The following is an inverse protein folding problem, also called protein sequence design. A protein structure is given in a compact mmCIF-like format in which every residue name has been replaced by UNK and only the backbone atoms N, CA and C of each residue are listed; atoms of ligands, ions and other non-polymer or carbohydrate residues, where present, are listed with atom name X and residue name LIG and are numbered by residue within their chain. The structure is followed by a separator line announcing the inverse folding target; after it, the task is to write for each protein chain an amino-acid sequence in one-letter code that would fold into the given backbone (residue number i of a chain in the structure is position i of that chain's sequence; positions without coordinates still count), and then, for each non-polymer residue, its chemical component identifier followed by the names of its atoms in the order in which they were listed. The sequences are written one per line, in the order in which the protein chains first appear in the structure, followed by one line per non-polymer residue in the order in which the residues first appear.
data_IF_057607508132
#
_entry.id   IF_057607508132
#
_cell.length_a   1.000
_cell.length_b   1.000
_cell.length_c   1.000
_cell.angle_alpha   90.00
_cell.angle_beta   90.00
_cell.angle_gamma   90.00
#
_symmetry.space_group_name_H-M   'P 1'
#
loop_
_entity.id
_entity.type
_entity.pdbx_description
1 polymer ?
#
# COMPACT_ATOMS: atom_id res chain seq x y z
N UNK A 1 -9.97 13.34 -1.07
CA UNK A 1 -9.58 14.22 0.29
C UNK A 1 -8.41 14.01 0.78
N UNK A 2 -8.05 12.89 1.30
CA UNK A 2 -7.34 12.16 1.92
C UNK A 2 -5.38 12.50 1.13
N UNK A 3 -5.65 12.40 -0.31
CA UNK A 3 -4.32 12.17 -1.01
C UNK A 3 -4.32 13.67 -1.18
N UNK A 4 -5.13 14.70 -1.38
CA UNK A 4 -5.01 16.23 -1.31
C UNK A 4 -4.59 16.80 0.12
N UNK A 5 -5.22 16.26 0.97
CA UNK A 5 -4.12 16.48 3.01
C UNK A 5 -2.38 16.33 2.73
N UNK A 6 -2.22 14.83 2.05
CA UNK A 6 -1.02 14.09 2.18
C UNK A 6 0.09 15.48 1.11
N UNK A 7 -0.54 15.90 0.08
CA UNK A 7 -0.07 16.45 -1.16
C UNK A 7 0.29 17.82 -0.34
N UNK A 8 -0.34 18.30 0.29
CA UNK A 8 -0.73 19.80 0.78
C UNK A 8 0.95 20.01 2.20
N UNK A 9 0.74 18.39 2.44
CA UNK A 9 1.55 18.91 3.49
C UNK A 9 3.06 18.37 3.33
N UNK A 10 2.91 17.47 1.47
CA UNK A 10 4.44 17.71 1.18
C UNK A 10 4.71 18.84 0.64
N UNK A 11 3.93 19.85 0.39
CA UNK A 11 4.37 20.90 0.17
C UNK A 11 4.26 21.65 0.99
N UNK A 12 4.07 21.82 1.83
CA UNK A 12 4.87 22.68 2.85
C UNK A 12 5.81 22.27 3.72
N UNK A 13 6.19 21.34 3.62
CA UNK A 13 7.56 20.37 3.88
C UNK A 13 8.46 20.69 3.16
N UNK A 14 8.58 20.87 1.75
CA UNK A 14 9.74 20.66 0.57
C UNK A 14 9.65 22.45 0.74
N UNK A 15 8.75 23.27 0.52
CA UNK A 15 8.66 24.41 0.95
C UNK A 15 9.49 25.53 2.41
N UNK A 16 9.22 24.80 3.34
CA UNK A 16 9.74 25.19 4.84
C UNK A 16 10.96 24.80 4.96
N UNK A 17 11.28 23.64 3.88
CA UNK A 17 12.54 23.18 3.74
C UNK A 17 13.16 22.14 5.23
N UNK A 18 11.80 21.45 5.43
CA UNK A 18 12.12 20.67 6.97
C UNK A 18 12.10 19.62 7.00
N UNK A 19 12.25 19.00 5.93
CA UNK A 19 13.20 17.89 5.26
C UNK A 19 14.26 17.07 6.18
N UNK A 20 14.62 15.71 6.14
CA UNK A 20 15.74 14.95 6.63
C UNK A 20 16.57 14.91 5.39
N UNK A 21 17.36 15.99 4.71
CA UNK A 21 18.08 15.59 3.95
C UNK A 21 19.32 14.50 4.02
N UNK A 22 19.61 14.01 5.47
CA UNK A 22 20.55 13.23 5.45
C UNK A 22 19.54 11.88 5.11
N UNK A 23 18.45 11.37 5.63
CA UNK A 23 17.85 10.52 5.46
C UNK A 23 17.44 10.02 4.21
N UNK A 24 16.78 11.49 3.05
CA UNK A 24 16.59 11.24 2.14
C UNK A 24 17.74 10.82 0.67
N UNK A 25 19.09 11.78 0.94
CA UNK A 25 20.01 11.30 0.75
C UNK A 25 20.89 10.18 0.45
N UNK A 26 20.47 9.31 1.65
CA UNK A 26 21.15 7.97 2.10
C UNK A 26 20.08 6.71 1.77
N UNK A 27 18.76 6.82 2.19
CA UNK A 27 17.81 6.04 2.46
C UNK A 27 16.50 5.79 1.69
N UNK A 28 16.50 6.47 0.79
CA UNK A 28 15.22 7.03 -0.17
C UNK A 28 16.28 6.97 -2.01
N UNK A 29 15.35 6.68 -3.11
CA UNK A 29 14.94 6.82 -4.16
C UNK A 29 15.24 8.41 -4.85
N UNK A 30 15.18 9.46 -4.01
CA UNK A 30 14.61 10.61 -3.78
C UNK A 30 15.90 11.29 -4.75
N UNK A 31 17.14 11.27 -4.47
CA UNK A 31 18.73 12.07 -5.04
C UNK A 31 19.00 10.69 -6.74
N UNK A 32 18.04 9.40 -7.01
CA UNK A 32 18.42 9.33 -8.17
C UNK A 32 17.73 10.07 -9.50
N UNK A 33 18.83 9.76 -10.46
CA UNK A 33 18.63 10.37 -11.31
C UNK A 33 17.47 9.95 -12.63
N UNK A 34 16.82 10.68 -13.10
CA UNK A 34 15.67 10.39 -14.05
C UNK A 34 15.58 10.95 -15.39
N UNK A 35 16.26 10.44 -16.30
CA UNK A 35 15.64 11.08 -17.97
C UNK A 35 14.34 11.56 -18.10
N UNK A 36 14.85 13.35 -18.59
CA UNK A 36 13.48 14.20 -18.80
C UNK A 36 12.99 13.98 -19.71
N UNK A 37 13.37 13.32 -21.07
CA UNK A 37 12.84 12.71 -22.42
C UNK A 37 12.01 11.88 -21.98
N UNK A 38 11.62 11.00 -21.29
CA UNK A 38 10.85 9.39 -21.09
C UNK A 38 10.56 8.95 -19.62
N UNK A 39 10.83 9.95 -18.60
CA UNK A 39 10.62 10.14 -17.11
C UNK A 39 10.86 8.98 -16.44
N UNK A 40 12.07 8.26 -17.19
CA UNK A 40 12.45 6.32 -16.73
C UNK A 40 13.93 6.89 -15.69
N UNK A 41 13.89 6.28 -14.61
CA UNK A 41 15.30 6.55 -14.17
C UNK A 41 16.21 5.67 -15.27
N UNK A 42 17.29 6.73 -14.92
CA UNK A 42 19.09 6.57 -15.60
C UNK A 42 19.54 5.48 -15.45
N UNK A 43 19.48 4.56 -16.17
CA UNK A 43 20.08 3.03 -15.74
C UNK A 43 21.24 2.87 -16.35
N UNK A 44 21.84 1.82 -16.02
CA UNK A 44 23.19 1.16 -16.61
C UNK A 44 23.15 0.93 -18.23
N UNK A 45 21.98 0.35 -18.44
CA UNK A 45 21.54 -0.52 -19.86
C UNK A 45 21.24 1.37 -21.04
N UNK A 46 21.59 2.23 -20.28
CA UNK A 46 21.31 3.88 -21.09
C UNK A 46 23.03 4.18 -21.35
N UNK A 47 23.85 4.08 -20.47
CA UNK A 47 25.17 4.59 -20.57
C UNK A 47 25.95 3.91 -21.98
N UNK A 48 26.35 4.95 -22.62
CA UNK A 48 27.08 5.16 -24.04
C UNK A 48 27.95 3.65 -24.07
N UNK A 49 28.90 3.58 -22.64
CA UNK A 49 30.08 2.76 -22.87
C UNK A 49 29.95 1.60 -22.19
N UNK A 50 28.24 1.11 -22.26
CA UNK A 50 28.15 -0.27 -21.83
C UNK A 50 27.77 -1.16 -23.04
N UNK A 51 27.87 -0.22 -24.53
CA UNK A 51 27.55 -1.60 -25.55
C UNK A 51 26.11 -2.19 -25.42
N UNK A 52 25.15 -1.62 -24.80
CA UNK A 52 23.82 -2.85 -24.47
C UNK A 52 23.99 -4.29 -23.12
N UNK A 53 25.18 -4.21 -22.63
CA UNK A 53 25.59 -4.98 -21.58
C UNK A 53 25.37 -4.63 -20.20
N UNK A 54 24.91 -3.26 -20.34
CA UNK A 54 24.68 -2.72 -18.68
C UNK A 54 23.43 -3.65 -17.88
N UNK A 55 23.39 -3.40 -16.82
CA UNK A 55 22.51 -3.91 -15.74
C UNK A 55 21.22 -3.10 -15.38
N UNK A 56 20.24 -3.44 -15.81
CA UNK A 56 18.59 -2.80 -15.59
C UNK A 56 18.44 -2.40 -14.17
N UNK A 57 19.34 -2.61 -13.20
CA UNK A 57 19.01 -2.88 -11.91
C UNK A 57 19.86 -1.47 -11.59
N UNK A 58 20.75 -1.60 -12.02
CA UNK A 58 21.81 -0.14 -11.42
C UNK A 58 21.52 1.18 -12.06
N UNK A 59 21.12 1.84 -11.31
CA UNK A 59 20.93 3.96 -11.02
C UNK A 59 22.26 4.58 -10.93
N UNK A 60 21.89 5.65 -11.07
CA UNK A 60 23.15 6.56 -10.82
C UNK A 60 22.46 7.50 -10.10
N UNK A 61 23.58 8.03 -9.66
CA UNK A 61 23.28 9.52 -8.90
C UNK A 61 24.36 10.72 -9.37
N UNK A 62 23.77 11.78 -9.08
CA UNK A 62 24.58 13.11 -9.18
C UNK A 62 25.69 13.33 -7.74
N UNK A 63 26.64 12.97 -8.24
CA UNK A 63 27.60 13.33 -6.59
C UNK A 63 28.45 14.58 -6.56
N UNK A 64 27.52 15.59 -5.59
CA UNK A 64 28.14 17.00 -5.46
C UNK A 64 29.39 17.45 -5.37
N UNK A 65 30.25 16.58 -4.64
CA UNK A 65 31.39 16.51 -4.06
C UNK A 65 32.71 16.30 -5.40
N UNK A 66 32.44 15.50 -6.99
CA UNK A 66 32.78 15.25 -7.79
C UNK A 66 32.73 15.95 -9.14
N UNK A 67 31.22 16.73 -8.45
CA UNK A 67 30.46 16.85 -9.70
C UNK A 67 30.41 15.77 -11.34
N UNK A 68 30.26 14.63 -10.97
CA UNK A 68 30.13 13.27 -11.78
C UNK A 68 28.62 12.86 -11.50
N UNK A 69 28.39 12.00 -12.61
CA UNK A 69 27.45 11.14 -12.91
C UNK A 69 28.47 9.76 -11.81
N UNK A 70 27.23 8.67 -10.57
CA UNK A 70 28.38 7.80 -10.23
C UNK A 70 27.14 6.77 -10.08
N UNK A 71 27.45 5.39 -9.78
CA UNK A 71 26.58 4.00 -10.00
C UNK A 71 26.41 4.33 -8.13
N UNK A 72 24.65 4.31 -7.95
CA UNK A 72 23.85 4.91 -6.97
C UNK A 72 24.47 3.03 -6.04
N UNK A 73 24.99 3.22 -4.67
CA UNK A 73 24.96 1.91 -3.78
C UNK A 73 24.22 1.44 -3.47
N UNK A 74 24.73 -0.04 -3.51
CA UNK A 74 22.74 -0.60 -3.26
C UNK A 74 22.16 -1.69 -4.45
N UNK A 75 22.67 -1.03 -5.49
CA UNK A 75 21.84 -0.92 -6.73
C UNK A 75 22.96 -1.95 -7.61
N UNK A 76 22.30 -2.31 -8.76
CA UNK A 76 22.99 -3.12 -9.62
C UNK A 76 23.05 -5.02 -8.53
N UNK A 77 22.15 -4.85 -8.17
CA UNK A 77 22.30 -6.81 -7.00
C UNK A 77 21.76 -8.05 -8.26
N UNK A 78 22.87 -8.28 -7.96
CA UNK A 78 22.15 -9.69 -8.48
C UNK A 78 20.77 -10.49 -8.67
N UNK A 79 19.84 -11.23 -9.11
CA UNK A 79 19.01 -11.75 -8.93
C UNK A 79 18.41 -12.26 -7.97
N UNK A 80 17.86 -12.43 -7.52
CA UNK A 80 17.73 -13.50 -5.71
C UNK A 80 18.01 -14.32 -6.02
N UNK A 81 18.77 -15.68 -4.97
CA UNK A 81 19.25 -16.60 -5.71
C UNK A 81 17.53 -17.66 -5.51
N UNK A 82 18.16 -19.06 -5.80
CA UNK A 82 16.69 -19.91 -6.37
C UNK A 82 16.40 -20.20 -5.28
N UNK A 83 14.68 -20.87 -4.49
CA UNK A 83 14.75 -21.18 -3.26
C UNK A 83 15.19 -21.82 -3.02
N UNK A 84 16.09 -22.09 -1.79
CA UNK A 84 16.54 -23.32 -1.05
C UNK A 84 18.08 -22.86 -1.56
N UNK A 85 19.13 -21.99 -1.68
CA UNK A 85 19.97 -22.27 -2.10
C UNK A 85 20.58 -21.65 -0.66
N UNK A 86 21.72 -22.77 -0.18
CA UNK A 86 22.26 -22.52 1.26
C UNK A 86 22.98 -21.31 1.17
N UNK A 87 22.81 -20.62 2.67
CA UNK A 87 23.12 -19.55 2.84
C UNK A 87 24.20 -18.79 2.53
N UNK A 88 25.79 -19.93 3.09
CA UNK A 88 27.01 -19.43 2.32
C UNK A 88 27.17 -19.11 1.06
N UNK A 89 26.10 -19.65 -0.02
CA UNK A 89 26.35 -19.51 -1.50
C UNK A 89 25.08 -18.33 -2.05
N UNK A 90 24.98 -17.57 -1.41
CA UNK A 90 23.91 -15.99 -1.27
C UNK A 90 25.19 -15.33 -1.26
N UNK A 91 25.60 -14.40 -2.35
CA UNK A 91 26.27 -13.72 -2.33
C UNK A 91 25.71 -12.54 -1.14
N UNK A 92 26.63 -11.23 -0.62
CA UNK A 92 25.82 -10.45 0.29
C UNK A 92 25.25 -9.56 -0.50
N UNK A 93 24.58 -8.75 0.31
CA UNK A 93 24.09 -7.53 -0.35
C UNK A 93 25.00 -5.92 -0.35
N UNK A 94 25.32 -5.50 -1.89
CA UNK A 94 25.54 -4.13 -1.55
C UNK A 94 25.39 -3.40 -0.89
N UNK A 95 26.22 -2.57 -0.18
CA UNK A 95 26.15 -1.67 1.10
C UNK A 95 25.41 -0.61 0.13
N UNK A 96 24.38 -0.25 0.99
CA UNK A 96 24.06 1.37 0.27
C UNK A 96 24.55 2.04 0.99
N UNK A 97 25.58 2.71 2.05
CA UNK A 97 26.01 3.22 2.30
C UNK A 97 27.27 4.39 1.09
N UNK A 98 26.88 5.80 1.09
CA UNK A 98 27.17 6.68 0.29
C UNK A 98 28.87 7.02 0.65
N UNK A 99 29.90 5.93 1.85
CA UNK A 99 31.18 7.05 1.86
C UNK A 99 31.26 8.50 1.81
N UNK A 100 32.26 8.58 0.97
CA UNK A 100 32.34 9.57 0.11
C UNK A 100 31.65 10.63 -1.02
N UNK A 101 30.30 9.94 -1.50
CA UNK A 101 29.29 10.48 -2.40
C UNK A 101 28.50 11.40 -1.76
N UNK A 102 28.30 12.36 -2.15
CA UNK A 102 27.39 13.76 -1.86
C UNK A 102 26.19 13.52 -3.23
N UNK A 103 25.43 12.85 -2.90
CA UNK A 103 23.98 12.97 -3.55
C UNK A 103 23.32 14.13 -3.87
N UNK A 104 23.05 14.81 -4.99
CA UNK A 104 22.29 15.70 -5.24
C UNK A 104 21.16 15.56 -5.22
N UNK A 105 20.12 16.84 -4.69
CA UNK A 105 18.85 16.25 -4.34
C UNK A 105 18.14 17.36 -5.34
N UNK A 106 18.61 18.47 -5.85
CA UNK A 106 17.61 19.41 -7.08
C UNK A 106 19.20 19.71 -8.34
N UNK A 107 18.79 19.85 -9.11
CA UNK A 107 19.21 20.25 -10.11
C UNK A 107 18.80 19.61 -11.44
N UNK A 108 20.03 19.82 -12.49
CA UNK A 108 19.60 19.14 -13.55
C UNK A 108 20.84 19.16 -14.56
N UNK A 109 21.12 17.79 -15.14
CA UNK A 109 22.59 17.93 -15.69
C UNK A 109 22.19 17.11 -16.92
N UNK A 110 23.66 17.20 -17.72
CA UNK A 110 23.20 16.37 -19.55
C UNK A 110 24.28 15.38 -19.14
N UNK A 111 23.53 13.80 -19.49
CA UNK A 111 24.39 12.51 -19.31
C UNK A 111 24.84 12.38 -20.57
N UNK A 112 25.64 11.72 -21.43
CA UNK A 112 26.14 11.07 -22.48
C UNK A 112 25.64 9.48 -22.44
N UNK A 113 24.26 9.31 -23.15
CA UNK A 113 23.86 8.03 -23.23
C UNK A 113 24.12 7.47 -24.36
N UNK A 114 24.16 6.06 -24.78
CA UNK A 114 23.74 5.26 -26.08
C UNK A 114 22.69 6.03 -26.91
N UNK A 115 21.99 7.13 -26.91
CA UNK A 115 21.33 7.52 -27.45
C UNK A 115 21.73 9.14 -27.18
N UNK A 116 22.64 9.71 -27.01
CA UNK A 116 22.80 10.71 -27.33
C UNK A 116 23.22 11.75 -26.14
N UNK A 117 23.51 13.00 -26.09
CA UNK A 117 23.36 13.58 -24.60
C UNK A 117 22.06 13.46 -24.53
N UNK A 118 21.30 13.21 -23.06
CA UNK A 118 20.18 13.32 -22.43
C UNK A 118 19.87 14.13 -21.23
N UNK A 119 19.21 15.33 -21.25
CA UNK A 119 19.13 15.86 -19.79
C UNK A 119 18.77 15.28 -18.64
N UNK A 120 18.95 15.09 -17.45
CA UNK A 120 18.74 14.30 -16.47
C UNK A 120 18.25 15.12 -14.87
N UNK A 121 17.53 14.83 -14.43
CA UNK A 121 17.06 15.65 -13.18
C UNK A 121 17.18 14.48 -11.73
N UNK A 122 16.98 14.89 -10.49
CA UNK A 122 16.80 13.59 -9.72
C UNK A 122 15.49 13.38 -9.65
N UNK A 123 14.93 12.94 -8.85
CA UNK A 123 13.34 12.40 -8.31
C UNK A 123 12.56 13.59 -7.62
N UNK A 124 13.14 13.61 -6.48
CA UNK A 124 13.37 15.04 -5.98
C UNK A 124 13.00 16.53 -6.22
N UNK A 125 13.53 16.79 -7.34
CA UNK A 125 13.61 17.96 -8.06
C UNK A 125 11.96 17.72 -9.08
N UNK A 126 11.50 16.42 -9.33
CA UNK A 126 10.70 16.20 -9.80
C UNK A 126 8.87 16.25 -9.15
N UNK A 127 9.35 15.74 -8.12
CA UNK A 127 8.42 16.00 -6.62
C UNK A 127 8.01 17.02 -6.62
N UNK A 128 9.05 17.84 -6.06
CA UNK A 128 9.21 19.14 -5.37
C UNK A 128 7.96 20.52 -6.73
N UNK A 129 8.47 19.87 -7.95
CA UNK A 129 7.58 20.23 -9.12
C UNK A 129 6.06 20.09 -8.93
N UNK A 130 6.05 19.11 -8.80
CA UNK A 130 4.38 18.22 -8.69
C UNK A 130 3.63 18.57 -7.28
N UNK A 131 4.51 18.98 -6.06
CA UNK A 131 3.77 19.35 -5.27
C UNK A 131 3.52 20.63 -5.03
N UNK A 132 3.99 21.81 -5.91
CA UNK A 132 3.83 23.34 -6.28
C UNK A 132 2.52 23.13 -6.66
N UNK A 133 1.66 22.19 -7.37
CA UNK A 133 0.25 22.17 -7.79
C UNK A 133 -0.11 21.97 -6.43
N UNK A 134 0.05 21.90 -5.66
CA UNK A 134 -0.78 21.03 -4.09
C UNK A 134 -0.58 21.94 -2.83
N UNK A 135 -1.02 23.09 -2.94
CA UNK A 135 -0.88 23.92 -2.26
C UNK A 135 -1.91 23.53 -0.91
N UNK A 136 -1.69 24.08 0.41
CA UNK A 136 -2.70 24.13 1.22
C UNK A 136 -4.02 24.67 1.06
N UNK A 137 -4.24 25.20 0.63
CA UNK A 137 -5.09 26.40 0.00
C UNK A 137 -6.19 25.24 -0.75
N UNK A 138 -4.85 25.19 -1.92
CA UNK A 138 -6.01 24.36 -2.99
C UNK A 138 -6.47 22.52 -1.96
N UNK A 139 -5.53 22.47 -1.13
CA UNK A 139 -6.39 21.43 -0.06
C UNK A 139 -7.16 21.90 0.77
N UNK A 140 -7.60 23.04 1.09
CA UNK A 140 -8.53 23.44 1.80
C UNK A 140 -9.81 23.33 1.06
N UNK A 141 -9.69 23.70 -0.04
CA UNK A 141 -10.90 23.66 -1.04
C UNK A 141 -11.62 22.36 -1.36
N UNK A 142 -11.02 21.23 -1.28
CA UNK A 142 -10.89 19.77 -1.40
C UNK A 142 -11.73 18.86 -0.26
N UNK A 143 -10.81 19.66 0.67
CA UNK A 143 -10.84 18.65 2.44
C UNK A 143 -11.97 19.28 3.02
N UNK A 144 -11.98 20.68 2.71
CA UNK A 144 -12.39 21.47 4.02
C UNK A 144 -11.52 21.59 5.31
N UNK A 145 -10.57 21.25 5.43
CA UNK A 145 -9.52 21.74 6.39
C UNK A 145 -8.81 22.92 6.13
N UNK A 146 -8.76 23.96 6.74
CA UNK A 146 -8.00 25.67 6.89
C UNK A 146 -6.55 24.83 6.42
N UNK A 147 -6.19 25.76 5.47
CA UNK A 147 -5.13 25.84 5.03
C UNK A 147 -3.80 25.97 6.36
N UNK A 148 -4.43 27.05 7.08
CA UNK A 148 -3.67 27.32 8.63
C UNK A 148 -3.76 25.72 8.66
N UNK A 149 -4.19 24.52 9.68
CA UNK A 149 -4.46 23.22 10.45
C UNK A 149 -3.19 22.70 9.02
N UNK A 150 -3.73 22.60 8.14
CA UNK A 150 -2.92 21.68 7.55
C UNK A 150 -1.08 21.98 7.38
N UNK A 151 -0.64 23.65 7.46
CA UNK A 151 0.61 23.76 7.83
C UNK A 151 1.07 23.59 9.14
N UNK A 152 0.12 23.90 9.92
CA UNK A 152 0.54 23.24 11.07
C UNK A 152 0.78 22.00 11.33
N UNK A 153 -0.22 21.03 10.94
CA UNK A 153 0.17 19.48 11.63
C UNK A 153 1.81 19.15 10.53
N UNK A 154 1.61 19.60 9.19
CA UNK A 154 2.77 19.32 8.18
C UNK A 154 4.20 19.56 8.89
N UNK A 155 4.11 21.12 9.61
CA UNK A 155 4.88 21.07 10.50
C UNK A 155 5.49 20.54 11.82
N UNK A 156 4.61 20.04 12.40
CA UNK A 156 4.37 18.87 13.78
C UNK A 156 4.98 18.06 13.29
N UNK A 157 4.13 17.41 12.14
CA UNK A 157 4.36 16.24 11.78
C UNK A 157 6.90 16.08 11.22
N UNK A 158 6.99 16.83 10.36
CA UNK A 158 7.80 17.02 9.64
C UNK A 158 9.03 17.50 11.71
N UNK A 159 8.77 17.39 12.76
CA UNK A 159 9.44 17.52 13.57
C UNK A 159 9.08 16.46 14.71
N UNK A 160 8.60 15.46 14.30
CA UNK A 160 8.33 14.41 15.04
C UNK A 160 9.45 13.51 14.64
N UNK A 161 10.29 12.75 16.26
CA UNK A 161 11.08 11.80 15.36
C UNK A 161 11.25 10.96 16.81
N UNK A 162 10.83 9.95 16.76
CA UNK A 162 9.51 9.19 15.60
C UNK A 162 8.18 9.73 15.10
N UNK A 163 7.77 9.78 13.75
CA UNK A 163 6.54 10.18 13.59
C UNK A 163 5.84 9.01 13.10
N UNK A 164 4.36 8.47 13.64
CA UNK A 164 4.25 7.57 12.66
C UNK A 164 2.69 8.21 11.89
N UNK A 165 2.36 7.34 10.69
CA UNK A 165 1.11 7.65 10.30
C UNK A 165 0.57 6.29 10.80
N UNK A 166 -0.77 6.26 10.84
CA UNK A 166 -1.96 5.14 11.06
C UNK A 166 -3.06 5.47 9.92
N UNK A 167 -3.23 4.23 9.09
CA UNK A 167 -4.01 4.53 7.77
C UNK A 167 -5.12 3.10 7.44
N UNK A 168 -6.31 3.97 7.33
CA UNK A 168 -7.27 2.65 7.54
C UNK A 168 -7.44 2.04 6.40
N UNK A 169 -7.96 0.95 6.79
CA UNK A 169 -8.37 -0.19 5.68
C UNK A 169 -8.97 0.29 4.65
N UNK A 170 -9.86 1.37 4.23
CA UNK A 170 -10.24 2.01 3.31
C UNK A 170 -9.71 3.65 2.51
N UNK A 171 -8.30 3.50 2.78
CA UNK A 171 -7.68 3.84 2.01
C UNK A 171 -7.21 3.71 0.98
N UNK A 172 -7.46 2.41 0.29
CA UNK A 172 -6.85 2.02 -1.15
C UNK A 172 -8.07 1.93 -1.92
N UNK A 173 -9.47 2.05 -1.51
CA UNK A 173 -10.83 1.62 -2.18
C UNK A 173 -11.50 2.72 -2.93
N UNK A 174 -10.75 3.73 -2.58
CA UNK A 174 -10.77 4.96 -3.78
C UNK A 174 -10.07 4.41 -5.30
N UNK A 175 -11.23 5.13 -6.20
CA UNK A 175 -9.79 5.75 -7.39
C UNK A 175 -8.74 6.00 -6.84
N UNK A 176 -7.27 5.68 -7.63
CA UNK A 176 -6.12 6.15 -7.29
C UNK A 176 -5.83 6.34 -5.65
N UNK A 177 -6.66 4.67 -4.93
CA UNK A 177 -6.31 4.94 -3.46
C UNK A 177 -5.06 4.33 -3.48
N UNK A 178 -4.03 3.91 -4.50
CA UNK A 178 -2.85 3.12 -4.50
C UNK A 178 -2.09 4.83 -4.59
N UNK A 179 -2.29 6.08 -4.89
CA UNK A 179 -1.71 7.15 -4.46
C UNK A 179 -1.39 8.00 -3.29
N UNK A 180 -2.55 7.24 -2.71
CA UNK A 180 -2.63 8.03 -1.49
C UNK A 180 -1.48 7.19 -0.74
N UNK A 181 -1.39 5.88 -0.62
CA UNK A 181 -0.18 5.05 0.21
C UNK A 181 0.64 5.64 -0.05
N UNK A 182 1.50 5.97 -1.45
CA UNK A 182 2.84 6.46 -2.00
C UNK A 182 2.97 7.97 -1.45
N UNK A 183 1.87 8.52 -1.11
CA UNK A 183 1.94 9.87 -0.72
C UNK A 183 2.41 9.78 0.45
N UNK A 184 1.58 8.81 1.53
CA UNK A 184 2.19 9.15 3.08
C UNK A 184 3.21 8.27 3.32
N UNK A 185 3.77 7.50 1.94
CA UNK A 185 5.06 7.16 2.36
C UNK A 185 6.11 7.89 1.87
N UNK A 186 5.61 8.88 1.12
CA UNK A 186 6.86 10.37 0.46
C UNK A 186 6.70 10.73 2.27
N UNK A 187 5.82 10.99 2.81
CA UNK A 187 5.89 12.20 3.81
C UNK A 187 7.29 11.37 4.85
N UNK A 188 6.63 10.07 5.12
CA UNK A 188 7.46 9.28 5.75
C UNK A 188 8.87 9.31 5.60
N UNK A 189 9.36 9.83 4.03
CA UNK A 189 10.49 9.25 3.82
C UNK A 189 10.93 10.45 3.75
N UNK A 190 10.42 11.84 3.28
CA UNK A 190 10.83 13.18 3.57
C UNK A 190 11.44 13.79 5.07
N UNK A 191 10.34 12.86 5.98
CA UNK A 191 10.85 13.41 7.44
C UNK A 191 11.53 12.30 8.18
N UNK A 192 12.55 11.35 7.41
CA UNK A 192 13.19 10.40 8.14
C UNK A 192 12.64 9.61 8.94
N UNK A 193 11.26 8.92 8.96
CA UNK A 193 10.28 8.57 9.91
C UNK A 193 10.36 7.02 9.42
N UNK A 194 11.21 6.18 8.29
CA UNK A 194 10.71 5.14 8.20
C UNK A 194 11.92 4.26 8.79
N UNK A 195 11.67 3.25 9.29
CA UNK A 195 12.58 2.34 10.42
C UNK A 195 13.16 2.69 11.36
N UNK A 196 12.69 3.49 11.95
CA UNK A 196 13.00 3.88 13.14
C UNK A 196 11.89 3.10 14.27
N UNK A 197 12.39 2.47 15.21
CA UNK A 197 10.68 2.24 16.49
C UNK A 197 10.12 3.27 17.29
N UNK A 198 8.99 3.17 16.79
CA UNK A 198 7.53 4.33 16.80
C UNK A 198 7.75 4.90 16.04
N UNK A 199 8.39 4.76 14.53
CA UNK A 199 8.02 5.21 13.10
C UNK A 199 7.45 4.68 12.63
N UNK A 200 7.12 5.50 11.15
CA UNK A 200 6.34 4.22 9.85
C UNK A 200 5.15 4.76 9.98
N UNK A 201 4.78 3.41 8.49
CA UNK A 201 3.18 3.32 8.23
C UNK A 201 2.44 2.11 9.37
N UNK A 202 1.30 2.68 9.70
CA UNK A 202 0.78 1.27 10.20
C UNK A 202 -0.47 1.32 9.35
N UNK A 203 -1.32 0.33 8.82
CA UNK A 203 -2.49 -0.08 8.14
C UNK A 203 -2.85 -0.77 8.93
N UNK A 204 -4.32 -0.65 9.04
CA UNK A 204 -5.04 -1.75 9.50
C UNK A 204 -5.34 -3.21 8.95
N UNK A 205 -5.03 -3.92 9.27
CA UNK A 205 -4.96 -5.40 7.87
C UNK A 205 -5.77 -6.61 9.22
N UNK A 206 -6.79 -7.09 8.21
CA UNK A 206 -7.62 -7.87 8.80
C UNK A 206 -6.75 -8.92 8.81
N UNK A 207 -6.07 -9.28 7.65
CA UNK A 207 -5.13 -10.75 7.46
C UNK A 207 -4.13 -10.17 8.80
N UNK A 208 -4.15 -10.14 9.91
CA UNK A 208 -3.29 -10.02 10.45
C UNK A 208 -2.87 -11.09 11.58
N UNK A 209 -2.12 -12.36 10.58
CA UNK A 209 -2.02 -13.28 10.47
C UNK A 209 -0.90 -14.07 10.29
N UNK A 210 0.53 -13.54 10.98
CA UNK A 210 1.99 -13.99 10.96
C UNK A 210 1.93 -14.82 11.49
N UNK A 211 0.63 -15.59 12.33
CA UNK A 211 0.96 -17.15 12.65
C UNK A 211 -0.62 -17.76 11.62
N UNK A 212 -1.68 -17.85 11.72
CA UNK A 212 -2.95 -18.11 10.75
C UNK A 212 -2.59 -18.09 9.25
N UNK A 213 -2.14 -16.94 8.98
CA UNK A 213 -2.14 -17.38 7.25
C UNK A 213 -0.63 -18.80 6.96
N UNK A 214 0.28 -18.08 7.58
CA UNK A 214 1.60 -19.11 7.42
C UNK A 214 1.04 -20.39 7.72
N UNK A 215 0.39 -20.95 8.75
CA UNK A 215 -0.23 -21.87 9.14
C UNK A 215 -1.46 -22.51 8.22
N UNK A 216 -1.70 -21.84 7.92
CA UNK A 216 -3.18 -22.47 6.98
C UNK A 216 -2.71 -22.62 5.60
N UNK A 217 -1.50 -22.13 5.06
CA UNK A 217 -0.77 -22.19 3.61
C UNK A 217 0.38 -23.09 3.69
N UNK A 218 0.79 -23.71 5.04
CA UNK A 218 1.63 -25.39 5.54
C UNK A 218 0.47 -26.34 5.73
N UNK A 219 -0.83 -26.18 6.09
CA UNK A 219 -1.64 -27.10 6.34
C UNK A 219 -2.88 -26.93 5.25
N UNK A 220 -3.23 -27.72 4.27
CA UNK A 220 -4.27 -27.68 3.10
C UNK A 220 -5.51 -27.79 4.15
N UNK A 221 -6.03 -28.88 5.51
CA UNK A 221 -6.76 -28.59 6.16
C UNK A 221 -7.12 -27.22 6.37
N UNK A 222 -6.21 -26.78 7.27
CA UNK A 222 -6.37 -25.50 7.83
C UNK A 222 -6.67 -24.44 7.08
N UNK A 223 -6.08 -23.95 6.07
CA UNK A 223 -6.13 -23.24 4.88
C UNK A 223 -7.39 -23.60 4.19
N UNK A 224 -8.07 -24.43 3.79
CA UNK A 224 -9.12 -24.79 3.27
C UNK A 224 -10.35 -24.43 4.50
N UNK A 225 -10.17 -24.72 5.45
CA UNK A 225 -11.13 -23.86 6.99
C UNK A 225 -11.45 -22.57 7.14
N UNK A 226 -10.44 -22.13 7.10
CA UNK A 226 -9.55 -20.37 7.01
C UNK A 226 -10.41 -19.94 5.64
N UNK A 227 -10.14 -20.70 4.32
CA UNK A 227 -10.88 -20.22 3.28
C UNK A 227 -12.56 -20.35 3.30
N UNK A 228 -12.88 -21.55 4.38
CA UNK A 228 -14.38 -21.50 4.24
C UNK A 228 -15.06 -21.02 5.59
N UNK A 229 -14.30 -20.34 6.42
CA UNK A 229 -15.04 -19.78 7.73
C UNK A 229 -14.91 -18.28 7.11
N UNK A 230 -14.05 -17.86 6.05
CA UNK A 230 -14.19 -16.51 5.47
C UNK A 230 -15.44 -16.35 4.77
N UNK A 231 -16.16 -17.13 4.54
CA UNK A 231 -17.54 -17.10 3.64
C UNK A 231 -18.16 -17.51 4.10
N UNK A 232 -19.08 -16.98 4.98
CA UNK A 232 -19.87 -16.80 6.48
C UNK A 232 -21.42 -17.17 4.96
N UNK A 233 -21.79 -16.88 4.24
CA UNK A 233 -22.46 -17.37 3.43
C UNK A 233 -22.81 -18.94 3.02
N UNK A 234 -21.41 -19.37 2.75
CA UNK A 234 -21.23 -20.94 2.51
C UNK A 234 -21.74 -21.62 3.78
N UNK A 235 -20.86 -21.28 5.06
CA UNK A 235 -21.30 -21.65 6.08
C UNK A 235 -23.22 -21.47 6.47
N UNK A 236 -23.50 -20.47 6.23
CA UNK A 236 -24.88 -20.23 6.95
C UNK A 236 -25.85 -21.26 6.02
N UNK A 237 -25.83 -21.33 4.93
CA UNK A 237 -26.20 -21.97 3.65
C UNK A 237 -26.19 -23.37 3.55
N UNK A 238 -25.45 -23.75 4.44
CA UNK A 238 -24.51 -25.49 4.16
C UNK A 238 -24.18 -25.90 5.41
N UNK A 239 -24.86 -25.30 6.64
CA UNK A 239 -24.28 -25.63 7.73
C UNK A 239 -24.08 -27.25 8.12
N UNK A 240 -25.06 -28.02 7.59
CA UNK A 240 -25.16 -29.37 7.70
C UNK A 240 -24.04 -29.87 7.07
N UNK A 241 -23.77 -30.22 5.49
CA UNK A 241 -23.10 -30.48 4.75
C UNK A 241 -21.41 -29.81 5.08
N UNK A 242 -21.28 -28.80 5.55
CA UNK A 242 -20.30 -28.44 6.11
C UNK A 242 -19.70 -28.97 7.56
N UNK A 243 -20.80 -29.51 8.51
CA UNK A 243 -20.51 -30.18 9.68
C UNK A 243 -20.32 -31.50 9.60
N UNK A 244 -20.43 -32.12 8.38
CA UNK A 244 -20.65 -33.51 7.91
C UNK A 244 -19.20 -33.75 7.60
N UNK A 245 -18.55 -32.88 6.47
CA UNK A 245 -17.61 -33.10 6.45
C UNK A 245 -16.47 -32.64 7.59
N UNK A 246 -16.63 -32.43 8.52
CA UNK A 246 -15.45 -31.59 8.71
C UNK A 246 -15.38 -32.55 10.70
N UNK A 247 -16.43 -32.79 10.93
CA UNK A 247 -16.95 -33.24 11.95
C UNK A 247 -17.43 -34.92 11.76
N UNK A 248 -17.86 -35.20 10.67
CA UNK A 248 -18.74 -36.28 10.69
C UNK A 248 -20.29 -36.06 11.16
N UNK A 249 -20.88 -37.27 10.35
CA UNK A 249 -21.99 -36.78 10.48
C UNK A 249 -22.89 -36.92 11.46
N UNK A 250 -22.40 -37.52 12.89
CA UNK A 250 -23.42 -37.64 14.58
C UNK A 250 -23.04 -36.10 15.12
N UNK A 251 -22.04 -35.90 14.79
CA UNK A 251 -21.98 -34.23 15.25
C UNK A 251 -22.62 -33.10 14.94
N UNK A 252 -22.42 -33.55 13.14
CA UNK A 252 -23.67 -32.68 12.54
C UNK A 252 -24.41 -32.39 12.78
N UNK A 253 -24.90 -33.67 13.03
CA UNK A 253 -26.79 -34.24 13.25
C UNK A 253 -26.53 -32.97 14.86
N UNK A 254 -25.79 -33.19 15.58
CA UNK A 254 -26.38 -32.97 16.81
C UNK A 254 -26.23 -31.23 17.02
N UNK A 255 -25.25 -30.70 15.86
CA UNK A 255 -25.29 -29.36 16.08
C UNK A 255 -26.35 -28.42 14.87
N UNK A 256 -26.92 -29.00 13.99
CA UNK A 256 -28.11 -28.88 13.17
C UNK A 256 -29.19 -28.93 14.22
N UNK A 257 -28.93 -29.98 15.18
CA UNK A 257 -30.97 -29.84 16.45
C UNK A 257 -30.15 -28.77 17.33
N UNK A 258 -29.12 -28.19 17.52
CA UNK A 258 -28.94 -27.67 18.26
C UNK A 258 -29.29 -25.98 18.00
N UNK A 259 -28.73 -25.54 16.65
CA UNK A 259 -29.42 -24.20 15.65
C UNK A 259 -31.11 -24.77 15.80
N UNK A 260 -31.60 -25.69 15.41
CA UNK A 260 -33.01 -25.55 15.21
C UNK A 260 -33.64 -25.01 16.92
N UNK A 261 -33.09 -25.91 17.70
CA UNK A 261 -33.42 -25.60 19.26
C UNK A 261 -33.31 -24.39 19.27
N UNK A 262 -32.30 -23.16 18.82
CA UNK A 262 -31.99 -21.98 18.99
C UNK A 262 -32.84 -20.95 18.46
N UNK A 263 -33.46 -21.54 17.20
CA UNK A 263 -34.44 -20.95 16.24
C UNK A 263 -35.51 -21.05 17.20
N UNK A 264 -35.95 -22.36 17.64
CA UNK A 264 -37.29 -22.26 18.61
C UNK A 264 -37.46 -21.54 19.79
N UNK A 265 -36.22 -21.54 20.70
CA UNK A 265 -36.62 -20.61 21.60
C UNK A 265 -36.33 -18.98 21.35
N UNK A 266 -36.41 -18.69 19.96
CA UNK A 266 -35.71 -17.42 19.65
C UNK A 266 -34.71 -16.90 19.92
N UNK A 267 -33.50 -17.24 20.22
CA UNK A 267 -32.65 -16.94 19.97
C UNK A 267 -31.57 -16.30 19.33
N UNK A 268 -32.52 -17.53 17.85
CA UNK A 268 -31.96 -17.13 16.26
C UNK A 268 -33.07 -16.49 15.58
N UNK A 269 -33.25 -15.54 14.80
CA UNK A 269 -34.24 -15.04 14.06
C UNK A 269 -35.05 -16.37 13.28
N UNK A 270 -35.96 -16.83 13.15
CA UNK A 270 -36.66 -17.76 12.00
C UNK A 270 -37.06 -16.35 10.98
N UNK A 271 -36.33 -16.27 10.12
CA UNK A 271 -36.85 -15.65 9.08
C UNK A 271 -37.49 -16.14 7.81
N UNK A 272 -38.07 -17.44 8.18
CA UNK A 272 -39.23 -18.01 7.33
C UNK A 272 -41.05 -17.19 7.36
N UNK A 273 -40.37 -17.30 8.91
CA UNK A 273 -41.71 -16.29 9.70
C UNK A 273 -41.63 -14.77 9.68
N UNK A 274 -40.23 -14.78 9.87
CA UNK A 274 -40.14 -12.92 9.78
C UNK A 274 -38.89 -12.98 8.83
N UNK A 275 -39.45 -12.73 7.49
CA UNK A 275 -38.58 -12.53 6.60
C UNK A 275 -38.27 -10.53 6.95
N UNK A 276 -36.69 -10.73 6.18
CA UNK A 276 -36.34 -9.45 6.03
C UNK A 276 -37.31 -8.51 5.41
N UNK A 277 -37.64 -7.48 5.83
CA UNK A 277 -38.43 -6.33 4.81
C UNK A 277 -37.46 -5.31 4.36
N UNK A 278 -36.22 -4.80 5.11
CA UNK A 278 -35.15 -3.61 4.73
C UNK A 278 -34.14 -4.63 4.45
N UNK A 279 -33.29 -3.85 3.77
CA UNK A 279 -31.98 -3.86 3.84
C UNK A 279 -31.06 -2.66 3.71
N UNK A 280 -30.45 -2.65 4.40
CA UNK A 280 -29.45 -1.28 4.81
C UNK A 280 -28.04 -1.80 4.37
N UNK A 281 -27.40 -1.12 3.84
CA UNK A 281 -25.92 -1.16 3.04
C UNK A 281 -25.33 0.06 3.59
N UNK A 282 -23.95 -0.38 4.30
CA UNK A 282 -23.24 1.28 4.39
C UNK A 282 -21.64 0.42 3.75
N UNK A 283 -21.20 1.10 3.16
CA UNK A 283 -19.62 1.49 2.93
C UNK A 283 -19.81 -0.06 1.93
N UNK A 284 -20.39 -1.07 1.80
CA UNK A 284 -20.10 -1.95 1.13
C UNK A 284 -21.23 -2.26 0.15
N UNK A 285 -20.50 -2.71 -1.01
CA UNK A 285 -21.47 -3.28 -2.04
C UNK A 285 -21.61 -4.81 -2.52
N UNK A 286 -22.87 -5.43 -1.50
CA UNK A 286 -23.35 -6.67 -1.11
C UNK A 286 -23.62 -7.32 -2.89
N UNK A 287 -23.89 -6.82 -3.75
CA UNK A 287 -24.26 -7.49 -5.30
C UNK A 287 -22.88 -7.67 -5.77
N UNK A 288 -22.26 -7.15 -5.32
CA UNK A 288 -20.58 -6.97 -6.20
C UNK A 288 -19.42 -7.89 -5.47
N UNK A 289 -19.28 -7.68 -4.17
CA UNK A 289 -18.82 -7.81 -3.19
C UNK A 289 -18.30 -9.38 -2.80
N UNK A 290 -19.45 -10.40 -3.24
CA UNK A 290 -19.52 -11.69 -3.10
C UNK A 290 -19.23 -12.57 -4.29
N UNK A 291 -18.94 -13.86 -3.98
CA UNK A 291 -19.25 -14.72 -5.58
C UNK A 291 -21.03 -14.83 -5.55
N UNK A 292 -21.42 -15.16 -6.60
CA UNK A 292 -22.73 -15.07 -6.80
C UNK A 292 -23.81 -14.11 -6.78
N UNK A 293 -23.20 -12.11 -6.74
CA UNK A 293 -23.78 -11.29 -7.06
C UNK A 293 -24.90 -11.33 -7.52
N UNK A 294 -25.15 -12.32 -8.63
CA UNK A 294 -26.40 -12.41 -9.19
C UNK A 294 -27.81 -12.95 -8.32
N UNK A 295 -27.33 -14.45 -7.92
CA UNK A 295 -27.84 -15.01 -6.82
C UNK A 295 -28.20 -13.79 -5.29
N UNK A 296 -27.79 -13.51 -5.13
CA UNK A 296 -28.16 -11.96 -3.92
C UNK A 296 -29.40 -11.23 -4.47
N UNK A 297 -29.24 -11.04 -5.66
CA UNK A 297 -29.71 -9.50 -6.24
C UNK A 297 -31.40 -10.31 -6.77
N UNK A 298 -31.08 -11.93 -7.23
CA UNK A 298 -32.44 -12.66 -6.89
C UNK A 298 -33.01 -13.07 -6.06
N UNK A 299 -32.32 -13.57 -5.01
CA UNK A 299 -33.10 -14.59 -3.84
C UNK A 299 -33.07 -13.68 -2.41
N UNK A 300 -32.16 -12.54 -2.67
CA UNK A 300 -32.08 -11.82 -0.84
C UNK A 300 -32.57 -10.54 -1.67
N UNK A 301 -32.01 -9.54 -2.11
CA UNK A 301 -32.35 -8.35 -2.61
C UNK A 301 -33.98 -8.23 -2.98
N UNK A 302 -34.40 -9.31 -3.76
CA UNK A 302 -35.90 -9.51 -5.07
C UNK A 302 -36.86 -9.45 -3.62
N UNK A 303 -36.22 -9.99 -2.58
CA UNK A 303 -37.53 -10.43 -1.64
C UNK A 303 -38.05 -9.21 -0.52
N UNK A 304 -36.68 -8.25 -0.63
CA UNK A 304 -36.85 -7.16 0.14
C UNK A 304 -38.40 -6.14 0.00
N UNK A 305 -38.38 -5.27 0.83
CA UNK A 305 -39.59 -3.91 0.22
C UNK A 305 -38.45 -3.17 0.00
N UNK A 306 -37.80 -2.59 0.65
CA UNK A 306 -36.85 -1.86 0.29
C UNK A 306 -35.54 -1.55 0.57
N UNK A 307 -34.52 -1.47 0.09
CA UNK A 307 -32.78 -1.47 -0.02
C UNK A 307 -32.75 0.26 0.55
N UNK A 308 -31.72 0.38 0.96
CA UNK A 308 -31.40 1.51 1.24
C UNK A 308 -29.57 1.16 1.01
N UNK A 309 -28.85 1.99 0.20
CA UNK A 309 -27.53 1.82 0.22
C UNK A 309 -26.37 2.78 0.37
N UNK A 310 -25.74 3.20 1.23
CA UNK A 310 -24.76 4.34 1.53
C UNK A 310 -23.50 3.97 0.52
N UNK A 311 -23.27 3.98 -0.50
CA UNK A 311 -22.01 3.84 -0.96
C UNK A 311 -21.59 5.30 -1.30
N UNK A 312 -19.88 4.57 -1.03
CA UNK A 312 -18.96 5.49 -2.11
C UNK A 312 -18.63 5.14 -3.39
N UNK A 313 -19.86 5.95 -3.98
CA UNK A 313 -19.83 5.71 -5.69
C UNK A 313 -19.99 4.47 -6.59
#
# INVERSE_FOLDING_TARGET
SDIALAMAMIHTIIKDKTYDEAYMREQSDLPFLVRKDNLKYLRQTDMSNMNGQGKENLFYLWDENKTEVVAAPGTGTPPPPPPGTPEHLIPPMPSIELGNIKPALEGSWVVQTKDGPVEVTTIFELVKQRAEEHTPEYAEEITGISSKNIKEVARKFAKSNPGMIYAGYRASKYLHGDLLQRALFLLLCLTGNTGKEGGGLTITNLAKDDAVFPFAMKNPIAAFRVATLSRWDYVHANMKEFNENIYGKELADEVDDHFNESVKNGWFPDYSKKPWKMGIFSGTNAAAWRSSGKRWRETAFGKLESVVTFATD
#
